data_IF_850335783794
#
_entry.id   IF_850335783794
#
_cell.length_a   1.000
_cell.length_b   1.000
_cell.length_c   1.000
_cell.angle_alpha   90.00
_cell.angle_beta   90.00
_cell.angle_gamma   90.00
#
_symmetry.space_group_name_H-M   'P 1'
#
loop_
_entity.id
_entity.type
_entity.pdbx_description
1 polymer ?
#
# COMPACT_ATOMS: atom_id res chain seq x y z
N UNK A 1 -4.02 -1.00 19.25
CA UNK A 1 -3.37 -2.75 18.94
C UNK A 1 -4.42 -3.20 17.76
N UNK A 2 -5.46 -3.10 18.14
CA UNK A 2 -6.45 -3.60 16.92
C UNK A 2 -6.39 -3.06 15.37
N UNK A 3 -5.91 -1.94 15.53
CA UNK A 3 -5.90 -0.90 14.66
C UNK A 3 -4.07 -1.32 13.34
N UNK A 4 -3.29 -2.27 14.19
CA UNK A 4 -2.24 -2.04 13.73
C UNK A 4 -2.02 -3.54 13.00
N UNK A 5 -3.15 -4.47 14.17
CA UNK A 5 -2.59 -5.91 13.20
C UNK A 5 -3.68 -5.79 11.95
N UNK A 6 -5.00 -5.05 11.98
CA UNK A 6 -5.75 -4.82 10.82
C UNK A 6 -5.12 -4.29 10.11
N UNK A 7 -4.26 -2.86 9.73
CA UNK A 7 -3.41 -2.36 8.78
C UNK A 7 -2.81 -3.29 8.31
N UNK A 8 -1.53 -4.20 8.88
CA UNK A 8 -0.81 -5.39 9.04
C UNK A 8 -1.33 -6.13 8.14
N UNK A 9 -2.24 -6.85 8.18
CA UNK A 9 -3.30 -7.60 7.47
C UNK A 9 -3.75 -7.67 5.94
N UNK A 10 -4.44 -6.26 6.00
CA UNK A 10 -5.20 -5.54 4.57
C UNK A 10 -3.22 -4.89 3.69
N UNK A 11 -2.15 -4.87 3.90
CA UNK A 11 -1.71 -4.59 3.53
C UNK A 11 -0.06 -5.28 3.21
N UNK A 12 -0.36 -6.67 3.21
CA UNK A 12 0.71 -7.86 3.26
C UNK A 12 1.50 -8.14 3.78
N UNK A 13 1.17 -8.12 5.29
CA UNK A 13 2.07 -7.96 6.43
C UNK A 13 2.76 -6.62 6.56
N UNK A 14 2.97 -5.65 5.95
CA UNK A 14 3.54 -4.22 6.08
C UNK A 14 2.94 -3.18 6.59
N UNK A 15 3.37 -2.31 6.69
CA UNK A 15 2.48 -0.98 7.45
C UNK A 15 2.01 -0.59 6.40
N UNK A 16 0.54 0.28 6.79
CA UNK A 16 -0.32 0.76 5.72
C UNK A 16 0.44 2.72 4.85
N UNK A 17 0.80 2.19 3.89
CA UNK A 17 1.47 3.33 3.22
C UNK A 17 0.74 4.61 3.35
N UNK A 18 1.34 5.83 4.07
CA UNK A 18 0.82 7.06 3.93
C UNK A 18 0.85 8.16 3.45
N UNK A 19 0.13 8.67 2.04
CA UNK A 19 0.20 9.58 1.33
C UNK A 19 -0.05 10.81 1.94
N UNK A 20 0.24 11.65 2.03
CA UNK A 20 0.28 12.77 2.86
C UNK A 20 1.23 14.31 1.64
N UNK A 21 1.21 13.89 0.59
CA UNK A 21 1.91 14.60 -0.39
C UNK A 21 1.46 13.67 -1.27
N UNK A 22 1.18 14.77 -2.92
CA UNK A 22 0.63 13.94 -4.14
C UNK A 22 1.54 13.23 -5.00
N UNK A 23 2.84 13.50 -4.54
CA UNK A 23 4.05 12.73 -5.22
C UNK A 23 4.14 11.08 -4.59
N UNK A 24 3.75 10.96 -3.03
CA UNK A 24 3.38 9.60 -2.38
C UNK A 24 2.01 9.15 -3.25
N UNK A 25 1.26 10.15 -3.83
CA UNK A 25 0.34 9.00 -4.15
C UNK A 25 0.26 8.74 -6.01
N UNK A 26 0.78 9.53 -6.40
CA UNK A 26 1.71 8.89 -7.94
C UNK A 26 2.23 7.86 -8.01
N UNK A 27 3.13 7.47 -6.71
CA UNK A 27 3.92 6.62 -6.42
C UNK A 27 3.03 5.12 -5.69
N UNK A 28 2.06 5.24 -5.43
CA UNK A 28 1.53 4.30 -4.57
C UNK A 28 0.50 4.21 -6.08
N UNK A 29 0.10 4.55 -6.96
CA UNK A 29 -0.46 4.10 -8.28
C UNK A 29 0.02 3.69 -9.22
N UNK A 30 1.65 4.19 -9.20
CA UNK A 30 2.57 2.91 -10.42
C UNK A 30 2.49 2.26 -9.36
N UNK A 31 2.37 1.66 -8.57
CA UNK A 31 3.22 0.37 -7.80
C UNK A 31 1.69 -0.52 -8.02
N UNK A 32 0.30 0.05 -7.82
CA UNK A 32 -0.99 -0.33 -7.93
C UNK A 32 -0.58 -0.82 -9.64
N UNK A 33 -0.32 -0.23 -10.93
CA UNK A 33 -0.32 -0.51 -12.37
C UNK A 33 0.34 -1.55 -12.54
N UNK A 34 2.10 -1.39 -11.70
CA UNK A 34 3.17 -2.40 -12.05
C UNK A 34 2.44 -3.83 -11.04
N UNK A 35 1.86 -4.13 -10.07
CA UNK A 35 1.56 -5.20 -9.66
C UNK A 35 0.25 -6.00 -10.30
N UNK A 36 -0.35 -5.73 -11.37
CA UNK A 36 -1.10 -6.51 -11.98
C UNK A 36 -2.13 -7.01 -11.38
N UNK A 37 -2.29 -7.28 -10.29
CA UNK A 37 -3.53 -7.34 -9.24
C UNK A 37 -4.09 -6.47 -8.45
N UNK A 38 -3.87 -5.20 -9.29
CA UNK A 38 -4.45 -4.15 -8.77
C UNK A 38 -4.35 -3.76 -7.41
N UNK A 39 -3.22 -4.16 -6.96
CA UNK A 39 -3.20 -4.53 -5.51
C UNK A 39 -1.75 -3.58 -5.22
N UNK A 40 -1.54 -2.15 -4.17
CA UNK A 40 -0.42 -1.24 -4.67
C UNK A 40 0.75 -1.84 -3.64
N UNK A 41 0.10 -2.59 -2.31
CA UNK A 41 1.29 -3.51 -1.45
C UNK A 41 2.00 -4.46 -1.84
N UNK A 42 1.64 -5.04 -2.85
CA UNK A 42 2.15 -6.39 -3.62
C UNK A 42 3.10 -5.46 -4.57
N UNK A 43 4.88 -5.89 -3.92
CA UNK A 43 5.79 -5.66 -4.62
C UNK A 43 5.75 -6.34 -6.11
N UNK A 44 6.36 -6.50 -6.51
CA UNK A 44 7.09 -7.04 -7.70
C UNK A 44 8.22 -7.42 -7.58
#
# INVERSE_FOLDING_TARGET
LSTIYMHRWCNGGKEKRIARYPYQWTLMERDRRLSGTNQYYVSK
#
